data_IF_847816992201
#
_entry.id   IF_847816992201
#
_cell.length_a   1.000
_cell.length_b   1.000
_cell.length_c   1.000
_cell.angle_alpha   90.00
_cell.angle_beta   90.00
_cell.angle_gamma   90.00
#
_symmetry.space_group_name_H-M   'P 1'
#
loop_
_entity.id
_entity.type
_entity.pdbx_description
1 polymer ?
#
# COMPACT_ATOMS: atom_id res chain seq x y z
N UNK A 1 -5.16 -13.46 4.09
CA UNK A 1 -4.70 -14.60 4.51
C UNK A 1 -5.76 -14.55 5.38
N UNK A 2 -6.25 -15.68 5.54
CA UNK A 2 -7.09 -15.92 6.78
C UNK A 2 -5.46 -16.64 7.26
N UNK A 3 -5.65 -16.56 8.58
CA UNK A 3 -4.36 -17.32 9.48
C UNK A 3 -4.98 -19.04 9.39
N UNK A 4 -6.06 -18.85 9.29
CA UNK A 4 -6.74 -20.73 9.23
C UNK A 4 -6.56 -20.90 7.70
N UNK A 5 -6.62 -20.40 7.06
CA UNK A 5 -6.10 -20.82 5.59
C UNK A 5 -4.29 -21.77 5.41
N UNK A 6 -3.63 -21.41 6.31
CA UNK A 6 -2.37 -21.57 6.73
C UNK A 6 -2.18 -22.81 7.45
N UNK A 7 -3.03 -22.72 8.41
CA UNK A 7 -2.85 -23.41 10.18
C UNK A 7 -4.14 -24.47 10.07
N UNK A 8 -3.77 -25.17 10.36
CA UNK A 8 -5.39 -26.17 10.27
C UNK A 8 -5.92 -26.46 11.27
N UNK A 9 -5.40 -26.09 12.71
CA UNK A 9 -6.24 -26.64 13.36
C UNK A 9 -6.25 -24.55 14.68
N UNK A 10 -7.32 -24.99 15.49
CA UNK A 10 -7.58 -23.79 16.13
C UNK A 10 -6.49 -23.64 17.02
N UNK A 11 -5.75 -24.74 17.90
CA UNK A 11 -4.83 -24.49 18.77
C UNK A 11 -3.26 -23.90 17.66
N UNK A 12 -2.53 -24.01 16.72
CA UNK A 12 -2.32 -23.36 16.13
C UNK A 12 -2.20 -21.88 15.85
N UNK A 13 -3.16 -21.65 15.43
CA UNK A 13 -3.52 -19.75 15.57
C UNK A 13 -3.50 -19.24 16.88
N UNK A 14 -4.43 -20.41 18.30
CA UNK A 14 -4.11 -19.37 19.38
C UNK A 14 -2.52 -19.82 19.92
N UNK A 15 -1.04 -20.78 19.61
CA UNK A 15 -0.23 -20.44 19.55
C UNK A 15 0.91 -19.29 19.18
N UNK A 16 0.34 -19.40 18.22
CA UNK A 16 0.93 -17.97 17.31
C UNK A 16 -0.20 -16.26 17.96
N UNK A 17 -0.82 -16.77 18.08
CA UNK A 17 -1.47 -15.02 18.62
C UNK A 17 -1.37 -15.03 20.10
N UNK A 18 -0.75 -16.10 20.70
CA UNK A 18 0.27 -15.91 21.85
C UNK A 18 1.60 -14.92 21.89
N UNK A 19 1.85 -15.33 20.91
CA UNK A 19 3.47 -15.02 20.92
C UNK A 19 4.06 -13.98 19.37
N UNK A 20 2.73 -13.90 18.82
CA UNK A 20 3.18 -12.54 17.63
C UNK A 20 1.51 -11.55 17.71
N UNK A 21 1.33 -10.70 17.47
CA UNK A 21 0.58 -9.57 16.93
C UNK A 21 0.49 -9.92 15.30
N UNK A 22 -0.55 -10.18 14.71
CA UNK A 22 -0.29 -10.80 12.96
C UNK A 22 -1.43 -9.81 12.61
N UNK A 23 -0.99 -8.72 11.65
CA UNK A 23 -2.15 -7.64 10.85
C UNK A 23 -1.66 -7.85 9.62
N UNK A 24 -3.20 -7.37 8.95
CA UNK A 24 -3.45 -7.64 7.35
C UNK A 24 -3.62 -6.11 7.09
N UNK A 25 -2.92 -5.24 6.44
CA UNK A 25 -3.13 -3.90 6.32
C UNK A 25 -3.15 -3.89 4.68
N UNK A 26 -3.72 -2.85 4.10
CA UNK A 26 -4.33 -2.08 2.67
C UNK A 26 -3.04 -0.81 3.11
N UNK A 27 -2.33 -0.45 2.49
CA UNK A 27 -1.58 0.82 2.47
C UNK A 27 -1.12 1.40 1.17
N UNK A 28 -0.88 2.38 0.96
CA UNK A 28 -0.04 3.29 -0.51
C UNK A 28 1.55 2.80 -0.10
N UNK A 29 2.20 2.32 -1.51
CA UNK A 29 3.97 2.05 -1.38
C UNK A 29 4.36 3.16 -0.35
N UNK A 30 4.54 4.17 -0.67
CA UNK A 30 5.43 5.03 0.33
C UNK A 30 5.02 4.97 1.89
N UNK A 31 3.63 4.65 2.29
CA UNK A 31 3.45 4.45 3.99
C UNK A 31 3.92 2.87 4.42
N UNK A 32 3.80 2.21 3.47
CA UNK A 32 4.77 0.19 3.27
C UNK A 32 6.11 0.74 2.81
N UNK A 33 6.85 1.42 2.17
CA UNK A 33 8.30 1.73 2.88
C UNK A 33 8.59 2.49 3.82
N UNK A 34 7.62 2.71 4.61
CA UNK A 34 8.19 3.13 6.40
C UNK A 34 7.88 1.91 7.31
N UNK A 35 6.98 1.43 7.10
CA UNK A 35 6.48 0.54 7.98
C UNK A 35 7.49 -1.08 7.82
N UNK A 36 8.14 -1.12 6.49
CA UNK A 36 9.09 -2.01 6.45
C UNK A 36 10.73 -1.99 6.91
N UNK A 37 10.58 -0.68 7.38
CA UNK A 37 11.90 -0.49 8.19
C UNK A 37 12.14 -1.16 9.10
N UNK A 38 11.04 -1.30 9.81
CA UNK A 38 10.91 -2.42 10.86
C UNK A 38 11.20 -3.91 10.66
N UNK A 39 12.05 -4.47 11.35
CA UNK A 39 12.67 -5.41 10.95
C UNK A 39 11.54 -6.65 11.61
N UNK A 40 10.75 -6.93 10.90
CA UNK A 40 9.99 -7.85 11.58
C UNK A 40 9.33 -8.87 9.99
N UNK A 41 8.27 -9.72 10.20
CA UNK A 41 7.99 -10.68 8.75
C UNK A 41 6.78 -10.17 7.99
N UNK A 42 7.09 -9.67 6.96
CA UNK A 42 6.41 -9.19 5.96
C UNK A 42 6.06 -10.42 4.76
N UNK A 43 5.03 -10.12 4.28
CA UNK A 43 4.41 -10.67 3.75
C UNK A 43 3.34 -9.96 2.87
N UNK A 44 3.69 -9.77 0.90
CA UNK A 44 3.40 -8.61 0.65
C UNK A 44 3.00 -8.93 -0.91
N UNK A 45 1.84 -8.45 -1.42
CA UNK A 45 1.18 -9.08 -2.03
C UNK A 45 2.16 -8.62 -3.55
N UNK A 46 2.71 -9.25 -4.55
CA UNK A 46 3.54 -9.35 -5.55
C UNK A 46 2.98 -9.21 -7.01
N UNK A 47 3.67 -7.38 -7.24
CA UNK A 47 2.54 -7.52 -8.79
C UNK A 47 3.65 -7.80 -9.75
N UNK A 48 4.24 -8.91 -9.15
CA UNK A 48 5.41 -9.82 -10.11
C UNK A 48 4.52 -10.62 -11.07
N UNK A 49 3.71 -11.05 -10.22
CA UNK A 49 2.62 -13.05 -10.21
C UNK A 49 1.53 -12.27 -10.29
N UNK A 50 0.94 -11.03 -9.90
CA UNK A 50 -0.15 -11.01 -9.75
C UNK A 50 -0.85 -9.21 -10.37
N UNK A 51 -1.36 -9.58 -11.66
CA UNK A 51 -1.57 -8.98 -12.72
C UNK A 51 -2.52 -7.88 -12.14
N UNK A 52 -3.38 -6.68 -12.89
CA UNK A 52 -4.27 -5.96 -12.21
C UNK A 52 -5.56 -6.37 -12.58
N UNK A 53 -5.34 -7.61 -13.73
CA UNK A 53 -6.64 -8.24 -14.30
C UNK A 53 -6.97 -9.43 -13.00
N UNK A 54 -6.29 -10.01 -12.52
CA UNK A 54 -6.61 -10.42 -11.17
C UNK A 54 -6.54 -10.67 -10.01
N UNK A 55 -5.90 -8.92 -9.87
CA UNK A 55 -6.55 -8.37 -8.63
C UNK A 55 -6.17 -6.74 -8.91
N UNK A 56 -7.64 -6.05 -9.18
CA UNK A 56 -7.38 -4.58 -9.58
C UNK A 56 -6.44 -3.81 -8.42
N UNK A 57 -5.75 -2.52 -9.65
CA UNK A 57 -5.61 -1.66 -8.37
C UNK A 57 -6.12 -0.35 -7.45
N UNK A 58 -5.89 -0.77 -6.40
CA UNK A 58 -7.03 0.50 -5.92
C UNK A 58 -6.01 1.74 -5.62
N UNK A 59 -5.76 3.23 -5.71
CA UNK A 59 -5.21 4.18 -5.04
C UNK A 59 -5.47 5.04 -4.11
N UNK A 60 -4.28 5.46 -3.11
CA UNK A 60 -4.61 6.55 -2.19
C UNK A 60 -4.51 7.61 -2.64
N UNK A 61 -5.26 9.05 -2.91
CA UNK A 61 -5.44 9.98 -3.03
C UNK A 61 -5.44 10.92 -1.84
N UNK A 62 -4.40 11.51 -1.35
CA UNK A 62 -4.62 12.72 -0.48
C UNK A 62 -5.70 13.78 -0.60
N UNK A 63 -6.70 14.20 0.44
CA UNK A 63 -7.00 15.75 0.10
C UNK A 63 -6.97 16.57 -0.66
N UNK A 64 -5.73 16.97 -0.27
CA UNK A 64 -5.18 18.33 -1.12
C UNK A 64 -4.59 17.67 -2.79
N UNK A 65 -4.23 16.70 -3.06
CA UNK A 65 -4.20 16.04 -4.24
C UNK A 65 -5.57 15.81 -5.30
N UNK A 66 -6.40 15.89 -4.38
CA UNK A 66 -7.73 15.67 -5.36
C UNK A 66 -7.92 17.20 -6.18
N UNK A 67 -7.36 18.15 -6.17
CA UNK A 67 -7.94 19.25 -6.25
C UNK A 67 -6.57 19.99 -7.15
N UNK A 68 -5.55 19.53 -7.26
CA UNK A 68 -4.34 19.48 -8.09
C UNK A 68 -4.86 19.40 -9.31
N UNK A 69 -4.60 20.23 -10.09
CA UNK A 69 -4.72 20.37 -11.53
C UNK A 69 -2.77 20.05 -12.44
N UNK A 70 -3.07 19.90 -13.43
CA UNK A 70 -2.03 20.00 -14.49
C UNK A 70 -2.16 19.89 -15.94
N UNK A 71 -1.40 20.44 -16.55
CA UNK A 71 -1.69 20.67 -18.08
C UNK A 71 -0.96 19.66 -19.04
N UNK A 72 -2.10 19.26 -20.09
CA UNK A 72 -1.08 18.09 -20.96
C UNK A 72 -1.14 18.89 -22.38
N UNK A 73 0.04 18.73 -22.95
CA UNK A 73 -0.15 18.71 -24.20
C UNK A 73 0.11 20.53 -24.46
N UNK A 74 1.61 20.82 -25.48
CA UNK A 74 1.68 21.81 -25.99
C UNK A 74 0.98 22.13 -27.19
N UNK A 75 0.16 23.23 -27.40
CA UNK A 75 -0.13 23.83 -28.79
C UNK A 75 0.83 25.02 -29.21
N UNK A 76 1.31 24.56 -30.57
CA UNK A 76 2.18 25.51 -31.28
C UNK A 76 2.00 26.91 -30.74
N UNK A 77 0.65 27.53 -30.63
CA UNK A 77 0.60 28.93 -29.92
C UNK A 77 0.89 29.13 -28.15
N UNK A 78 1.14 28.24 -27.77
CA UNK A 78 1.68 27.96 -26.56
C UNK A 78 0.53 27.99 -25.67
N UNK A 79 -1.06 27.55 -25.92
CA UNK A 79 -1.74 27.49 -25.30
C UNK A 79 -1.80 25.97 -24.67
N UNK A 80 -1.87 25.08 -23.58
CA UNK A 80 -2.33 24.06 -22.97
C UNK A 80 -3.61 24.06 -23.26
N UNK A 81 -4.46 22.85 -23.39
CA UNK A 81 -5.10 22.31 -24.39
C UNK A 81 -6.20 21.60 -23.04
N UNK A 82 -5.85 20.80 -22.46
CA UNK A 82 -6.34 19.74 -21.48
C UNK A 82 -6.03 19.42 -19.70
N UNK A 83 -6.86 20.24 -19.32
CA UNK A 83 -6.29 20.10 -17.30
C UNK A 83 -7.21 18.35 -17.30
N UNK A 84 -5.77 18.17 -16.30
CA UNK A 84 -5.68 17.16 -15.75
C UNK A 84 -5.75 16.79 -14.10
N UNK A 85 -6.76 16.43 -13.93
CA UNK A 85 -6.32 16.14 -12.26
C UNK A 85 -5.66 14.65 -11.74
N UNK A 86 -5.59 14.66 -10.38
CA UNK A 86 -4.45 13.29 -10.19
C UNK A 86 -5.77 11.93 -10.86
N UNK A 87 -7.00 11.42 -10.57
CA UNK A 87 -7.34 10.59 -11.60
C UNK A 87 -7.15 10.56 -12.28
N UNK A 88 -6.97 11.46 -13.59
CA UNK A 88 -6.78 11.78 -15.13
C UNK A 88 -5.61 10.88 -15.15
N UNK A 89 -4.72 11.59 -14.23
CA UNK A 89 -3.10 10.66 -14.59
C UNK A 89 -2.88 9.38 -14.33
N UNK A 90 -3.49 9.02 -13.00
CA UNK A 90 -3.89 7.77 -12.51
C UNK A 90 -4.33 6.72 -13.69
N UNK A 91 -5.19 6.95 -14.46
CA UNK A 91 -5.82 6.22 -15.30
C UNK A 91 -5.28 6.03 -16.45
N UNK A 92 -4.54 7.02 -17.35
CA UNK A 92 -3.64 7.18 -18.10
C UNK A 92 -2.40 6.63 -17.80
N UNK A 93 -1.89 6.15 -16.60
CA UNK A 93 -1.14 5.37 -16.17
C UNK A 93 -1.34 3.59 -16.10
N UNK A 94 -2.75 3.73 -15.85
CA UNK A 94 -3.35 2.44 -15.92
C UNK A 94 -3.47 2.34 -17.20
N UNK A 95 -4.17 2.60 -18.07
CA UNK A 95 -3.90 2.48 -19.60
C UNK A 95 -3.07 2.08 -20.43
N UNK A 96 -1.88 2.73 -19.86
CA UNK A 96 -0.55 2.22 -20.25
C UNK A 96 0.17 1.05 -19.88
N UNK A 97 -0.30 0.95 -18.44
CA UNK A 97 -0.15 -0.12 -18.18
C UNK A 97 -0.68 -1.77 -18.70
N UNK A 98 -2.16 -1.89 -18.94
CA UNK A 98 -3.08 -2.21 -19.98
C UNK A 98 -2.41 -2.84 -21.06
N UNK A 99 -2.12 -1.36 -21.57
CA UNK A 99 -1.15 -1.58 -23.24
C UNK A 99 -0.06 -2.38 -23.36
N UNK A 100 1.06 -1.70 -22.31
CA UNK A 100 2.26 -2.88 -22.18
C UNK A 100 1.73 -4.56 -21.93
N UNK A 101 1.11 -5.12 -21.33
CA UNK A 101 0.96 -6.05 -20.93
C UNK A 101 0.17 -6.58 -22.23
N UNK A 102 -0.77 -6.11 -22.82
CA UNK A 102 -1.21 -6.62 -24.30
C UNK A 102 -0.43 -6.55 -25.44
N UNK A 103 0.90 -5.75 -25.27
CA UNK A 103 1.79 -5.78 -25.75
C UNK A 103 3.14 -6.94 -26.05
N UNK A 104 2.62 -7.66 -24.91
CA UNK A 104 3.81 -8.77 -24.26
C UNK A 104 4.99 -8.58 -23.11
N UNK A 105 4.43 -7.57 -22.80
CA UNK A 105 5.09 -6.76 -21.67
C UNK A 105 5.19 -7.20 -20.39
N UNK A 106 6.42 -8.05 -19.82
CA UNK A 106 6.24 -8.95 -18.72
C UNK A 106 5.49 -8.08 -17.54
N UNK A 107 4.43 -8.48 -16.66
CA UNK A 107 4.12 -7.48 -16.20
C UNK A 107 5.29 -7.07 -14.65
N UNK A 108 6.45 -7.73 -13.94
CA UNK A 108 7.03 -7.42 -13.60
C UNK A 108 8.18 -5.73 -14.22
N UNK A 109 7.95 -5.23 -15.89
CA UNK A 109 8.08 -4.37 -16.16
C UNK A 109 7.32 -3.15 -16.21
N UNK A 110 5.92 -4.08 -16.85
CA UNK A 110 4.55 -2.95 -16.95
C UNK A 110 4.23 -2.21 -15.59
N UNK A 111 4.71 -3.06 -14.87
CA UNK A 111 4.17 -2.34 -13.01
C UNK A 111 5.02 -1.26 -12.76
N UNK A 112 6.15 -0.94 -13.74
CA UNK A 112 6.88 0.26 -13.43
C UNK A 112 6.23 1.91 -12.91
N UNK A 113 5.17 1.61 -14.36
CA UNK A 113 4.37 2.91 -14.51
C UNK A 113 3.44 2.96 -13.76
N UNK A 114 3.16 1.99 -12.41
CA UNK A 114 1.95 2.12 -11.50
C UNK A 114 2.58 3.64 -10.51
N UNK A 115 1.97 4.38 -10.22
CA UNK A 115 2.03 5.06 -9.46
C UNK A 115 2.09 4.88 -7.56
N UNK A 116 2.79 5.54 -7.30
CA UNK A 116 3.06 4.93 -5.74
C UNK A 116 2.48 5.25 -5.23
N UNK A 117 1.23 5.70 -5.09
CA UNK A 117 -0.20 5.69 -4.60
C UNK A 117 -0.76 4.93 -4.57
N UNK A 118 -0.16 3.65 -5.38
CA UNK A 118 -1.28 2.74 -5.10
C UNK A 118 -1.21 1.40 -3.96
N UNK A 119 -2.00 1.26 -3.51
CA UNK A 119 -2.69 0.10 -2.38
C UNK A 119 -1.78 -0.95 -2.79
N UNK A 120 -0.67 -1.68 -1.90
CA UNK A 120 -0.12 -3.35 -1.45
C UNK A 120 -1.25 -3.42 -0.42
N UNK A 121 -1.39 -4.68 -0.30
CA UNK A 121 -1.87 -5.65 0.93
C UNK A 121 -0.76 -5.90 1.44
N UNK A 122 -0.42 -6.25 2.79
CA UNK A 122 0.53 -6.86 3.35
C UNK A 122 0.49 -7.58 4.69
N UNK A 123 0.69 -8.08 5.10
CA UNK A 123 0.83 -9.46 6.28
C UNK A 123 2.35 -9.11 7.29
N UNK A 124 2.01 -8.55 7.91
CA UNK A 124 3.09 -8.59 9.42
C UNK A 124 2.88 -9.19 10.75
N UNK A 125 3.22 -9.55 11.12
CA UNK A 125 3.68 -10.58 12.90
C UNK A 125 5.09 -9.99 13.03
N UNK A 126 4.58 -8.85 14.57
CA UNK A 126 5.49 -8.47 15.68
C UNK A 126 5.52 -9.70 16.56
N UNK A 127 6.32 -9.75 17.35
CA UNK A 127 6.96 -10.08 18.73
C UNK A 127 6.45 -8.55 19.44
N UNK A 128 5.75 -8.89 20.80
CA UNK A 128 5.13 -7.83 21.78
C UNK A 128 6.18 -6.61 21.38
N UNK A 129 7.53 -6.96 21.68
CA UNK A 129 8.80 -5.65 22.09
C UNK A 129 8.70 -4.95 20.71
N UNK A 130 8.54 -5.39 19.80
CA UNK A 130 8.74 -5.02 18.46
C UNK A 130 7.35 -4.00 17.89
N UNK A 131 6.43 -4.73 18.38
CA UNK A 131 5.37 -3.82 18.00
C UNK A 131 5.23 -2.75 18.70
N UNK A 132 5.60 -2.32 19.67
CA UNK A 132 5.55 -1.45 20.92
C UNK A 132 6.50 -0.44 20.57
N UNK A 133 7.56 -0.97 20.20
CA UNK A 133 8.79 -0.15 19.30
C UNK A 133 8.32 0.73 17.94
N UNK A 134 7.68 -0.23 17.27
CA UNK A 134 6.64 0.70 16.27
C UNK A 134 5.82 1.03 16.46
N UNK A 135 4.97 1.36 17.32
CA UNK A 135 3.55 2.26 17.72
C UNK A 135 4.44 3.10 18.03
N UNK A 136 5.90 3.01 19.16
CA UNK A 136 6.39 4.50 19.93
C UNK A 136 6.59 5.07 19.11
N UNK A 137 7.36 5.00 18.00
CA UNK A 137 8.17 5.76 16.48
C UNK A 137 7.20 5.70 16.03
N UNK A 138 5.99 5.34 15.00
CA UNK A 138 5.23 5.82 14.29
C UNK A 138 4.19 6.54 14.79
N UNK A 139 3.70 6.74 16.36
CA UNK A 139 2.61 7.51 17.17
C UNK A 139 3.44 8.91 17.36
N UNK A 140 5.32 8.76 17.28
CA UNK A 140 5.76 10.15 17.48
C UNK A 140 5.13 11.36 16.64
N UNK A 141 5.36 12.62 17.03
CA UNK A 141 4.79 13.67 16.60
C UNK A 141 5.62 14.19 15.17
N UNK A 142 6.97 13.73 14.91
CA UNK A 142 7.34 13.76 14.07
C UNK A 142 7.15 12.77 12.53
N UNK A 143 6.28 11.66 12.67
CA UNK A 143 5.71 10.60 12.14
C UNK A 143 5.13 11.19 11.02
N UNK A 144 4.97 10.50 9.63
CA UNK A 144 4.04 11.29 8.64
C UNK A 144 2.74 10.92 8.80
N UNK A 145 1.71 11.64 8.98
CA UNK A 145 0.16 11.27 9.02
C UNK A 145 0.10 9.98 8.97
N UNK A 146 -0.15 9.28 7.60
CA UNK A 146 -0.52 8.20 7.28
C UNK A 146 0.01 6.59 8.03
N UNK A 147 1.37 6.35 8.08
CA UNK A 147 2.15 5.75 9.13
C UNK A 147 1.59 5.92 10.83
N UNK A 148 0.87 7.25 10.95
CA UNK A 148 0.32 7.36 12.23
C UNK A 148 -0.86 6.66 11.93
N UNK A 149 -1.92 7.05 11.42
CA UNK A 149 -2.88 6.32 11.36
C UNK A 149 -2.81 4.27 11.12
N UNK A 150 -2.09 4.25 10.79
CA UNK A 150 -1.81 2.95 10.62
C UNK A 150 -1.39 1.91 12.03
N UNK A 151 -0.75 2.97 12.56
CA UNK A 151 -0.23 2.44 13.70
C UNK A 151 -1.64 2.76 15.19
N UNK A 152 -2.51 3.25 14.79
CA UNK A 152 -3.83 4.23 15.96
C UNK A 152 -4.15 2.80 15.26
N UNK A 153 -4.45 2.48 14.34
CA UNK A 153 -5.23 1.48 13.99
C UNK A 153 -5.10 0.24 14.34
N UNK A 154 -3.70 -0.39 13.87
CA UNK A 154 -3.31 -1.31 14.86
C UNK A 154 -3.37 -1.58 16.53
N UNK A 155 -3.26 -0.48 16.73
CA UNK A 155 -3.46 -0.04 19.04
C UNK A 155 -4.91 -0.90 18.85
N UNK A 156 -5.74 -0.09 17.97
CA UNK A 156 -7.25 0.08 18.50
C UNK A 156 -7.89 -1.58 18.51
N UNK A 157 -7.10 -2.01 17.20
CA UNK A 157 -7.48 -3.83 17.12
C UNK A 157 -6.83 -4.49 18.33
N UNK A 158 -5.97 -4.20 19.10
CA UNK A 158 -5.71 -5.09 19.79
C UNK A 158 -5.80 -5.27 21.08
N UNK A 159 -6.98 -3.34 21.17
CA UNK A 159 -7.28 -3.33 22.50
C UNK A 159 -6.59 -2.34 23.69
N UNK A 160 -5.43 -2.12 22.96
CA UNK A 160 -4.09 -1.67 23.98
C UNK A 160 -4.14 -0.27 23.94
N UNK A 161 -4.38 0.68 24.94
CA UNK A 161 -4.33 2.04 24.64
C UNK A 161 -2.78 2.33 25.08
N UNK A 162 -2.66 3.40 24.21
CA UNK A 162 -0.75 3.82 24.45
C UNK A 162 -0.70 5.11 25.62
#
# INVERSE_FOLDING_TARGET
LDLRSRFNTEAECAIIAKYFKVFKMKVDMPTFGQAVRHRINWQVLSRRYVPGSRVPFDFYIADQMKKVKTYYGYTESGSSSNELYTDDVIDICLAQYEAALKAGVKPQIARGIIPQCAYTVAWCAFQPKQFDSFINLRTDTHAQWEITQLANAMLELTGEQK
#
